data_IF_605690036438
#
_entry.id   IF_605690036438
#
_cell.length_a   1.000
_cell.length_b   1.000
_cell.length_c   1.000
_cell.angle_alpha   90.00
_cell.angle_beta   90.00
_cell.angle_gamma   90.00
#
_symmetry.space_group_name_H-M   'P 1'
#
loop_
_entity.id
_entity.type
_entity.pdbx_description
1 polymer ?
#
# COMPACT_ATOMS: atom_id res chain seq x y z
N UNK A 1 3.66 12.39 2.35
CA UNK A 1 2.30 12.24 2.61
C UNK A 1 2.49 11.65 4.35
N UNK A 2 1.11 11.37 4.88
CA UNK A 2 0.88 11.07 6.26
C UNK A 2 0.13 9.91 6.38
N UNK A 3 0.69 8.24 6.96
CA UNK A 3 0.04 7.20 6.62
C UNK A 3 -1.58 7.35 7.33
N UNK A 4 -2.01 8.31 7.96
CA UNK A 4 -3.29 8.04 7.87
C UNK A 4 -4.03 8.71 6.62
N UNK A 5 -3.75 9.51 5.83
CA UNK A 5 -3.98 10.38 4.41
C UNK A 5 -3.85 8.46 3.53
N UNK A 6 -2.76 7.81 3.68
CA UNK A 6 -2.67 6.59 2.82
C UNK A 6 -3.22 5.59 3.05
N UNK A 7 -3.49 5.22 4.23
CA UNK A 7 -4.49 4.02 5.18
C UNK A 7 -5.77 4.41 4.65
N UNK A 8 -6.04 5.55 4.54
CA UNK A 8 -7.76 6.14 4.14
C UNK A 8 -7.69 6.01 2.55
N UNK A 9 -6.65 6.47 1.86
CA UNK A 9 -6.73 5.88 0.12
C UNK A 9 -7.01 3.92 -0.07
N UNK A 10 -6.17 3.51 0.77
CA UNK A 10 -6.07 2.68 0.73
C UNK A 10 -7.47 1.74 0.92
N UNK A 11 -8.30 2.18 1.85
CA UNK A 11 -9.51 1.48 1.84
C UNK A 11 -10.42 1.71 1.24
N UNK A 12 -10.66 2.93 0.60
CA UNK A 12 -11.26 3.63 -0.50
C UNK A 12 -10.93 2.50 -1.93
N UNK A 13 -9.58 2.18 -2.17
CA UNK A 13 -9.50 1.48 -3.12
C UNK A 13 -9.68 -0.11 -3.14
N UNK A 14 -9.67 -0.23 -2.11
CA UNK A 14 -10.16 -1.84 -1.38
C UNK A 14 -11.61 -2.06 -1.16
N UNK A 15 -12.64 -0.85 -1.51
CA UNK A 15 -13.97 -0.79 -1.36
C UNK A 15 -14.27 -1.29 0.43
N UNK A 16 -13.67 -1.20 1.56
CA UNK A 16 -13.79 -1.73 2.51
C UNK A 16 -14.01 -0.50 3.32
N UNK A 17 -13.76 -0.96 5.12
CA UNK A 17 -14.62 0.28 5.82
C UNK A 17 -13.34 0.77 6.64
N UNK A 18 -13.14 2.29 6.74
CA UNK A 18 -11.49 2.32 7.31
C UNK A 18 -11.28 1.95 8.62
N UNK A 19 -10.82 1.24 8.73
CA UNK A 19 -10.48 0.63 10.06
C UNK A 19 -8.86 1.08 10.30
N UNK A 20 -8.99 0.89 12.19
CA UNK A 20 -7.06 1.64 12.66
C UNK A 20 -6.47 0.56 11.96
N UNK A 21 -5.50 0.69 11.29
CA UNK A 21 -4.38 -0.08 11.17
C UNK A 21 -3.05 0.92 11.56
N UNK A 22 -2.51 0.08 11.56
CA UNK A 22 -0.78 0.11 12.35
C UNK A 22 0.50 0.15 11.09
N UNK A 23 1.54 0.46 11.02
CA UNK A 23 2.80 0.26 10.22
C UNK A 23 2.99 -1.55 9.96
N UNK A 24 2.55 -2.34 11.22
CA UNK A 24 2.91 -3.71 11.76
C UNK A 24 1.47 -4.48 11.21
N UNK A 25 0.53 -4.03 10.73
CA UNK A 25 -0.41 -4.15 10.50
C UNK A 25 -0.69 -5.02 8.92
N UNK A 26 -0.65 -6.40 9.02
CA UNK A 26 -0.84 -7.26 8.23
C UNK A 26 -2.01 -7.48 6.68
N UNK A 27 -2.28 -7.43 5.78
CA UNK A 27 -3.18 -7.33 4.92
C UNK A 27 -4.07 -8.58 5.16
N UNK A 28 -3.22 -10.10 5.44
CA UNK A 28 -3.87 -11.32 5.02
C UNK A 28 -4.06 -11.40 6.22
N UNK A 29 -3.71 -11.29 7.58
CA UNK A 29 -3.73 -11.82 8.91
C UNK A 29 -5.18 -10.62 10.07
N UNK A 30 -4.96 -9.52 9.22
CA UNK A 30 -5.56 -8.51 9.84
C UNK A 30 -6.95 -8.01 9.14
N UNK A 31 -6.68 -8.03 7.90
CA UNK A 31 -7.95 -7.15 6.49
C UNK A 31 -8.02 -8.30 5.68
N UNK A 32 -7.98 -9.50 6.35
CA UNK A 32 -8.26 -10.48 5.42
C UNK A 32 -8.76 -10.57 3.72
N UNK A 33 -6.72 -9.93 3.42
CA UNK A 33 -6.98 -9.35 2.35
C UNK A 33 -6.74 -10.77 1.73
N UNK A 34 -6.82 -11.38 0.72
CA UNK A 34 -6.58 -12.22 -0.16
C UNK A 34 -5.58 -11.98 -1.00
N UNK A 35 -4.14 -13.23 -1.70
CA UNK A 35 -3.11 -12.57 -2.57
C UNK A 35 -3.40 -12.10 -4.07
N UNK A 36 -4.97 -12.44 -4.46
CA UNK A 36 -5.38 -12.06 -5.62
C UNK A 36 -5.93 -10.19 -5.22
N UNK A 37 -6.20 -9.96 -4.22
CA UNK A 37 -6.99 -9.01 -3.87
C UNK A 37 -5.38 -7.93 -3.59
N UNK A 38 -4.11 -8.44 -2.69
CA UNK A 38 -3.05 -7.46 -2.34
C UNK A 38 -2.29 -6.98 -4.05
N UNK A 39 -2.35 -8.55 -4.69
CA UNK A 39 -1.83 -7.94 -6.27
C UNK A 39 -2.39 -6.65 -6.84
N UNK A 40 -3.94 -6.95 -6.81
CA UNK A 40 -4.81 -5.91 -7.19
C UNK A 40 -4.52 -4.37 -6.58
N UNK A 41 -4.81 -4.01 -5.06
CA UNK A 41 -4.36 -3.29 -4.48
C UNK A 41 -3.05 -2.43 -4.92
N UNK A 42 -1.95 -3.37 -4.97
CA UNK A 42 -0.67 -2.72 -5.35
C UNK A 42 -0.62 -2.29 -6.54
N UNK A 43 -1.63 -2.97 -7.40
CA UNK A 43 -1.86 -2.10 -8.97
C UNK A 43 -2.29 -0.74 -8.93
N UNK A 44 -3.55 -0.90 -8.08
CA UNK A 44 -4.11 0.48 -7.91
C UNK A 44 -3.33 1.25 -7.58
N UNK A 45 -2.89 0.86 -6.31
CA UNK A 45 -1.92 1.82 -5.76
C UNK A 45 -0.80 2.62 -6.67
N UNK A 46 -0.13 1.47 -7.35
CA UNK A 46 0.76 2.14 -8.19
C UNK A 46 0.35 2.86 -9.63
N UNK A 47 -1.12 3.23 -9.71
CA UNK A 47 -1.77 3.73 -10.73
C UNK A 47 -1.82 4.77 -10.15
N UNK A 48 -2.58 4.78 -8.97
CA UNK A 48 -3.13 6.32 -8.39
C UNK A 48 -1.84 6.92 -7.75
N UNK A 49 -0.64 6.68 -7.82
CA UNK A 49 0.68 7.14 -7.10
C UNK A 49 1.47 7.46 -8.25
N UNK A 50 1.18 6.82 -9.46
CA UNK A 50 1.95 6.73 -10.60
C UNK A 50 3.46 6.53 -10.36
N UNK A 51 3.31 5.19 -9.51
CA UNK A 51 4.78 4.15 -8.86
C UNK A 51 4.82 3.21 -10.20
N UNK A 52 5.87 2.86 -10.86
CA UNK A 52 6.31 1.83 -11.56
C UNK A 52 5.69 -0.06 -10.53
N UNK A 53 4.69 -0.52 -10.71
CA UNK A 53 4.93 -1.81 -10.43
C UNK A 53 5.88 -2.75 -9.87
N UNK A 54 6.78 -2.56 -10.78
CA UNK A 54 8.29 -3.28 -10.85
C UNK A 54 8.72 -3.00 -9.08
N UNK A 55 8.61 -2.12 -8.69
CA UNK A 55 8.94 -1.30 -7.38
C UNK A 55 8.82 -1.95 -6.35
N UNK A 56 6.94 -2.50 -6.35
CA UNK A 56 6.21 -3.25 -5.19
C UNK A 56 6.66 -4.56 -5.47
N UNK A 57 7.23 -5.29 -6.50
CA UNK A 57 7.68 -6.83 -6.67
C UNK A 57 8.77 -6.83 -6.36
N UNK A 58 9.56 -5.98 -6.51
CA UNK A 58 11.24 -5.70 -5.93
C UNK A 58 11.38 -6.05 -4.21
N UNK A 59 9.91 -5.28 -3.69
CA UNK A 59 10.16 -5.17 -2.51
C UNK A 59 8.78 -6.14 -1.56
N UNK A 60 8.63 -7.33 -2.41
CA UNK A 60 7.64 -8.42 -2.40
C UNK A 60 7.41 -8.70 -0.43
N UNK A 61 8.55 -8.37 0.01
CA UNK A 61 8.86 -8.66 1.85
C UNK A 61 7.92 -7.25 2.22
N UNK A 62 7.77 -6.31 1.90
CA UNK A 62 7.46 -4.93 1.85
C UNK A 62 6.08 -5.10 2.60
N UNK A 63 5.14 -5.46 0.90
CA UNK A 63 3.98 -5.16 0.98
C UNK A 63 3.39 -6.34 1.55
N UNK A 64 3.68 -6.94 2.47
CA UNK A 64 3.06 -7.59 3.21
C UNK A 64 2.38 -7.04 4.50
N UNK A 65 2.79 -5.61 4.75
CA UNK A 65 2.12 -5.16 5.77
C UNK A 65 1.71 -3.79 5.45
N UNK A 66 0.87 -2.97 5.72
CA UNK A 66 -0.06 -1.47 5.59
C UNK A 66 1.23 -0.66 5.66
N UNK A 67 2.18 -0.61 6.75
CA UNK A 67 3.05 0.37 6.41
C UNK A 67 4.49 -0.41 5.73
N UNK A 68 4.67 -1.46 5.21
CA UNK A 68 5.66 -1.41 4.47
C UNK A 68 5.24 -0.86 2.91
N UNK A 69 4.00 -0.88 2.45
CA UNK A 69 3.51 -0.58 1.38
C UNK A 69 3.71 1.03 1.45
N UNK A 70 3.38 1.66 2.26
CA UNK A 70 3.67 2.80 2.97
C UNK A 70 5.02 3.60 2.09
N UNK A 71 5.48 2.76 2.79
CA UNK A 71 6.94 2.91 2.83
C UNK A 71 7.70 2.88 1.48
N UNK A 72 7.23 2.27 0.72
CA UNK A 72 7.41 1.90 -0.80
C UNK A 72 7.00 3.37 -1.39
N UNK A 73 5.70 3.71 -1.32
CA UNK A 73 5.05 4.65 -1.86
C UNK A 73 5.70 5.91 -1.71
N UNK A 74 6.48 6.62 0.18
CA UNK A 74 6.55 7.48 1.01
C UNK A 74 8.25 7.37 -0.32
N UNK A 75 8.85 6.14 -0.17
CA UNK A 75 10.38 6.76 -0.44
C UNK A 75 10.04 6.91 -2.59
N UNK A 76 9.55 6.37 -3.08
CA UNK A 76 9.04 6.22 -4.43
C UNK A 76 8.56 7.80 -4.63
N UNK A 77 8.17 8.46 -3.83
CA UNK A 77 6.97 9.68 -3.82
C UNK A 77 7.82 11.00 -3.64
N UNK A 78 9.28 10.88 -2.91
CA UNK A 78 9.97 11.07 -2.92
C UNK A 78 11.10 11.77 -4.25
N UNK A 79 11.19 11.15 -5.30
CA UNK A 79 12.16 10.82 -6.09
C UNK A 79 11.50 11.73 -7.52
N UNK A 80 10.27 12.69 -7.39
CA UNK A 80 9.79 13.80 -8.41
C UNK A 80 10.21 15.12 -7.87
N UNK A 81 11.01 15.09 -6.79
CA UNK A 81 11.70 16.50 -5.96
C UNK A 81 13.23 16.27 -6.81
N UNK A 82 14.29 16.14 -7.44
CA UNK A 82 15.46 17.18 -7.97
C UNK A 82 15.74 17.26 -9.36
#
# INVERSE_FOLDING_TARGET
MVFKDFSKTLFEIIDMEPISVSETTKFKEELEIDSLQLVNLVIAVAEQFNIPFEVFIQNTDKIQTVGGLFEIVESVGNYETT
#
